data_IF_039213001685
#
_entry.id   IF_039213001685
#
_cell.length_a   1.000
_cell.length_b   1.000
_cell.length_c   1.000
_cell.angle_alpha   90.00
_cell.angle_beta   90.00
_cell.angle_gamma   90.00
#
_symmetry.space_group_name_H-M   'P 1'
#
loop_
_entity.id
_entity.type
_entity.pdbx_description
1 polymer ?
#
# COMPACT_ATOMS: atom_id res chain seq x y z
N UNK A 1 62.39 13.24 28.22
CA UNK A 1 62.05 11.96 29.16
C UNK A 1 61.69 12.10 30.26
N UNK A 2 60.61 12.02 30.57
CA UNK A 2 60.18 11.60 32.27
C UNK A 2 58.84 10.64 31.98
N UNK A 3 59.06 9.62 32.32
CA UNK A 3 58.39 8.08 32.84
C UNK A 3 57.56 8.85 34.40
N UNK A 4 56.57 7.84 34.69
CA UNK A 4 55.95 7.30 36.12
C UNK A 4 55.15 8.04 36.73
N UNK A 5 54.08 7.97 37.67
CA UNK A 5 53.53 6.01 38.37
C UNK A 5 52.38 7.27 38.28
N UNK A 6 51.08 5.98 38.38
CA UNK A 6 49.68 6.26 39.12
C UNK A 6 49.54 6.09 40.73
N UNK A 7 48.63 6.82 41.21
CA UNK A 7 47.83 5.57 41.58
C UNK A 7 46.31 5.91 42.09
N UNK A 8 45.48 4.71 41.81
CA UNK A 8 43.67 4.49 42.14
C UNK A 8 43.20 5.22 42.81
N UNK A 9 41.75 5.29 42.52
CA UNK A 9 41.12 4.75 43.56
C UNK A 9 39.47 4.73 43.16
N UNK A 10 38.94 3.58 42.74
CA UNK A 10 37.36 2.74 42.53
C UNK A 10 36.70 2.80 43.75
N UNK A 11 35.28 3.59 43.55
CA UNK A 11 34.15 2.73 44.50
C UNK A 11 33.16 3.75 44.90
N UNK A 12 31.80 3.53 43.68
CA UNK A 12 31.04 4.29 43.91
C UNK A 12 29.89 3.64 44.73
N UNK A 13 29.81 3.69 45.67
CA UNK A 13 28.19 3.44 46.46
C UNK A 13 27.53 4.20 46.41
N UNK A 14 26.05 3.82 46.25
CA UNK A 14 24.99 4.70 46.23
C UNK A 14 23.67 3.84 45.99
N UNK A 15 23.15 3.65 47.23
CA UNK A 15 21.98 3.14 47.64
C UNK A 15 21.03 3.91 47.22
N UNK A 16 19.84 3.34 46.36
CA UNK A 16 18.35 4.27 45.93
C UNK A 16 17.26 3.32 46.60
N UNK A 17 16.95 3.73 47.04
CA UNK A 17 15.29 3.41 47.77
C UNK A 17 14.14 4.00 46.95
N UNK A 18 13.50 3.53 46.28
CA UNK A 18 12.43 4.41 45.90
C UNK A 18 10.92 3.51 46.36
N UNK A 19 10.13 3.93 47.16
CA UNK A 19 9.13 3.18 46.78
C UNK A 19 7.91 4.00 46.16
N UNK A 20 6.74 3.23 45.53
CA UNK A 20 5.77 3.59 44.90
C UNK A 20 4.69 2.88 45.05
N UNK A 21 3.61 3.69 45.33
CA UNK A 21 2.05 3.19 45.67
C UNK A 21 1.74 2.00 44.51
N UNK A 22 0.74 1.27 45.21
CA UNK A 22 0.34 0.77 44.30
C UNK A 22 -1.12 1.41 43.60
N UNK A 23 -1.27 1.87 43.22
CA UNK A 23 -2.76 2.15 42.40
C UNK A 23 -3.59 0.88 41.79
N UNK A 24 -4.49 0.93 41.63
CA UNK A 24 -5.80 -0.27 41.47
C UNK A 24 -5.33 0.30 39.29
N UNK A 25 -5.65 -0.78 38.54
CA UNK A 25 -5.98 -1.04 37.38
C UNK A 25 -7.51 -0.42 37.11
N UNK A 26 -8.12 0.74 36.13
CA UNK A 26 -8.98 1.20 35.79
C UNK A 26 -8.50 0.35 34.10
N UNK A 27 -9.51 -0.74 34.14
CA UNK A 27 -9.50 -1.63 32.48
C UNK A 27 -10.13 -0.86 31.65
N UNK A 28 -9.42 0.63 30.59
CA UNK A 28 -10.28 0.86 29.82
C UNK A 28 -10.86 0.13 28.71
N UNK A 29 -12.15 -0.37 28.93
CA UNK A 29 -13.39 -1.02 27.80
C UNK A 29 -13.71 -0.33 26.82
N UNK A 30 -12.63 0.25 25.83
CA UNK A 30 -12.49 0.78 24.51
C UNK A 30 -11.45 0.36 23.22
N UNK A 31 -11.66 -0.28 22.24
CA UNK A 31 -11.03 -0.06 20.92
C UNK A 31 -10.85 -1.20 20.62
N UNK A 32 -11.79 -2.31 20.34
CA UNK A 32 -11.98 -2.99 18.75
C UNK A 32 -12.35 -2.51 17.56
N UNK A 33 -13.24 -1.25 17.52
CA UNK A 33 -13.72 -0.37 16.09
C UNK A 33 -13.16 -0.03 15.38
N UNK A 34 -11.64 0.29 15.22
CA UNK A 34 -10.44 1.25 14.64
C UNK A 34 -9.77 0.23 13.45
N UNK A 35 -9.10 -0.81 13.86
CA UNK A 35 -8.70 -1.73 12.75
C UNK A 35 -9.25 -2.26 11.56
N UNK A 36 -11.07 -2.55 11.72
CA UNK A 36 -11.75 -2.44 10.58
C UNK A 36 -12.32 -1.47 9.64
N UNK A 37 -12.31 -0.07 10.43
CA UNK A 37 -12.32 1.05 9.31
C UNK A 37 -11.59 1.27 9.00
N UNK A 38 -9.92 1.22 9.22
CA UNK A 38 -8.88 1.52 8.44
C UNK A 38 -8.66 0.43 7.02
N UNK A 39 -8.88 -0.92 7.56
CA UNK A 39 -8.37 -1.48 6.49
C UNK A 39 -10.01 -1.15 5.06
N UNK A 40 -10.82 -1.09 5.70
CA UNK A 40 -12.09 -0.67 4.53
C UNK A 40 -11.33 0.47 3.75
N UNK A 41 -10.88 1.68 4.41
CA UNK A 41 -10.69 2.88 3.84
C UNK A 41 -9.54 3.05 2.90
N UNK A 42 -8.50 1.51 3.78
CA UNK A 42 -7.56 1.19 2.46
C UNK A 42 -7.74 0.98 1.16
N UNK A 43 -8.43 -0.55 1.25
CA UNK A 43 -9.28 -0.73 0.10
C UNK A 43 -9.80 0.25 -0.39
N UNK A 44 -10.80 0.66 -0.12
CA UNK A 44 -11.52 1.77 -1.20
C UNK A 44 -9.99 2.82 -1.34
N UNK A 45 -9.16 3.27 -1.00
CA UNK A 45 -8.15 3.73 -1.84
C UNK A 45 -7.25 3.11 -2.88
N UNK A 46 -7.69 1.75 -2.41
CA UNK A 46 -6.44 0.66 -3.42
C UNK A 46 -7.85 1.00 -5.22
N UNK A 47 -8.92 0.45 -4.63
CA UNK A 47 -9.61 0.98 -5.68
C UNK A 47 -9.92 2.50 -7.05
N UNK A 48 -9.74 3.02 -6.19
CA UNK A 48 -9.52 4.65 -6.69
C UNK A 48 -8.66 4.75 -7.03
N UNK A 49 -6.90 4.19 -6.73
CA UNK A 49 -5.41 4.24 -7.59
C UNK A 49 -5.61 3.72 -8.36
N UNK A 50 -6.01 2.52 -8.79
CA UNK A 50 -6.15 1.39 -9.57
C UNK A 50 -7.22 2.51 -11.03
N UNK A 51 -8.40 2.94 -10.42
CA UNK A 51 -8.96 3.65 -11.53
C UNK A 51 -7.76 4.95 -12.19
N UNK A 52 -7.68 5.60 -11.22
CA UNK A 52 -6.74 6.52 -11.87
C UNK A 52 -5.39 5.95 -12.50
N UNK A 53 -4.89 4.68 -12.33
CA UNK A 53 -3.71 4.27 -12.90
C UNK A 53 -3.90 3.53 -14.62
N UNK A 54 -5.24 3.18 -14.14
CA UNK A 54 -6.14 2.80 -15.52
C UNK A 54 -6.21 3.73 -16.36
N UNK A 55 -6.85 5.42 -15.93
CA UNK A 55 -7.11 5.97 -16.75
C UNK A 55 -6.05 6.32 -17.57
N UNK A 56 -4.45 7.02 -16.73
CA UNK A 56 -3.28 7.11 -17.09
C UNK A 56 -2.83 6.17 -18.52
N UNK A 57 -2.78 4.68 -18.14
CA UNK A 57 -2.73 3.88 -19.15
C UNK A 57 -4.05 3.67 -20.50
N UNK A 58 -4.66 4.43 -20.20
CA UNK A 58 -5.61 4.44 -21.65
C UNK A 58 -5.42 5.44 -21.97
N UNK A 59 -4.78 6.96 -21.33
CA UNK A 59 -3.93 8.17 -21.90
C UNK A 59 -2.72 7.74 -22.86
N UNK A 60 -1.95 7.29 -22.61
CA UNK A 60 -0.59 6.17 -22.85
C UNK A 60 -1.12 5.58 -23.93
N UNK A 61 -1.88 4.54 -23.74
CA UNK A 61 -1.85 3.77 -25.08
C UNK A 61 -2.53 4.41 -26.27
N UNK A 62 -3.06 5.67 -26.20
CA UNK A 62 -4.01 6.67 -27.30
C UNK A 62 -3.02 7.10 -27.41
N UNK A 63 -1.80 7.18 -26.76
CA UNK A 63 -0.13 7.76 -27.57
C UNK A 63 0.44 7.67 -28.55
N UNK A 64 -0.22 5.76 -28.46
CA UNK A 64 1.21 4.98 -28.64
C UNK A 64 2.39 4.73 -27.77
N UNK A 65 2.43 5.00 -26.56
CA UNK A 65 3.36 4.68 -25.36
C UNK A 65 3.62 3.73 -24.78
N UNK A 66 3.71 1.89 -25.55
CA UNK A 66 3.52 1.23 -24.94
C UNK A 66 4.13 0.81 -23.48
N UNK A 67 5.74 1.58 -23.49
CA UNK A 67 6.14 1.32 -22.23
C UNK A 67 5.87 1.43 -21.05
N UNK A 68 5.29 3.16 -21.37
CA UNK A 68 4.42 4.04 -19.97
C UNK A 68 2.94 3.16 -19.95
N UNK A 69 2.35 2.82 -20.74
CA UNK A 69 0.93 2.04 -20.69
C UNK A 69 0.86 0.63 -19.50
N UNK A 70 2.18 -0.34 -20.55
CA UNK A 70 2.21 -0.96 -19.68
C UNK A 70 2.46 -1.19 -18.22
N UNK A 71 3.36 0.10 -17.61
CA UNK A 71 3.55 -0.04 -15.98
C UNK A 71 2.63 0.51 -15.49
N UNK A 72 1.76 1.94 -15.99
CA UNK A 72 0.62 2.06 -15.42
C UNK A 72 -0.72 1.18 -15.45
N UNK A 73 -0.98 -0.29 -16.58
CA UNK A 73 -1.59 -0.91 -16.16
C UNK A 73 -1.17 -1.84 -15.16
N UNK A 74 0.19 -2.53 -15.29
CA UNK A 74 0.70 -3.53 -14.04
C UNK A 74 -0.08 -2.29 -12.83
N UNK A 75 0.34 -1.47 -12.46
CA UNK A 75 0.64 -1.05 -11.42
C UNK A 75 -1.30 -0.62 -10.48
N UNK A 76 -1.87 -0.16 -11.71
CA UNK A 76 -3.61 -0.77 -11.58
C UNK A 76 -3.78 -1.74 -11.14
N UNK A 77 -3.29 -2.82 -11.74
CA UNK A 77 -4.00 -4.35 -11.49
C UNK A 77 -3.46 -4.41 -10.05
N UNK A 78 -1.79 -4.36 -9.70
CA UNK A 78 -1.76 -4.44 -8.17
C UNK A 78 -2.44 -3.96 -7.04
N UNK A 79 -2.96 -2.55 -7.39
CA UNK A 79 -3.84 -1.98 -6.78
C UNK A 79 -4.89 -2.29 -6.77
N UNK A 80 -5.90 -2.73 -7.56
CA UNK A 80 -6.90 -4.14 -8.34
C UNK A 80 -7.20 -4.97 -7.08
N UNK A 81 -5.95 -5.64 -7.46
CA UNK A 81 -5.82 -6.86 -6.26
C UNK A 81 -5.80 -6.42 -4.65
N UNK A 82 -5.52 -5.45 -4.42
CA UNK A 82 -5.75 -4.89 -3.10
C UNK A 82 -6.69 -4.25 -2.42
N UNK A 83 -7.42 -4.05 -3.66
CA UNK A 83 -8.81 -3.33 -3.23
C UNK A 83 -9.72 -3.95 -2.90
N UNK A 84 -11.13 -4.03 -2.37
CA UNK A 84 -12.00 -4.67 -1.65
C UNK A 84 -12.36 -5.13 -2.63
N UNK A 85 -12.66 -7.10 -2.62
CA UNK A 85 -13.50 -7.50 -3.50
C UNK A 85 -14.49 -8.03 -3.86
N UNK A 86 -15.09 -7.01 -4.86
CA UNK A 86 -16.58 -7.46 -5.41
C UNK A 86 -16.29 -8.26 -6.96
N UNK A 87 -17.97 -8.20 -7.39
CA UNK A 87 -17.94 -8.61 -8.62
C UNK A 87 -17.33 -7.96 -9.73
N UNK A 88 -17.50 -6.36 -10.25
CA UNK A 88 -16.98 -5.25 -10.31
C UNK A 88 -15.34 -5.42 -10.25
N UNK A 89 -14.71 -5.40 -9.22
CA UNK A 89 -13.22 -5.53 -9.45
C UNK A 89 -12.86 -6.85 -9.68
N UNK A 90 -13.41 -8.05 -9.56
CA UNK A 90 -13.14 -9.10 -10.19
C UNK A 90 -12.79 -9.16 -12.02
N UNK A 91 -14.03 -8.34 -12.09
CA UNK A 91 -13.89 -8.33 -13.54
C UNK A 91 -12.89 -6.92 -14.19
N UNK A 92 -12.91 -5.91 -13.45
CA UNK A 92 -11.84 -5.05 -13.46
C UNK A 92 -10.36 -5.61 -13.87
N UNK A 93 -10.05 -6.16 -12.76
CA UNK A 93 -8.74 -7.21 -12.56
C UNK A 93 -8.12 -7.78 -13.89
N UNK A 94 -9.70 -8.74 -14.22
CA UNK A 94 -9.64 -9.78 -15.47
C UNK A 94 -9.19 -8.92 -17.33
N UNK A 95 -9.64 -7.87 -17.11
CA UNK A 95 -9.90 -6.77 -17.85
C UNK A 95 -8.18 -6.11 -17.75
N UNK A 96 -8.21 -5.53 -16.90
CA UNK A 96 -6.44 -5.00 -17.07
C UNK A 96 -5.52 -6.14 -16.68
N UNK A 97 -5.19 -7.26 -16.93
CA UNK A 97 -4.48 -9.09 -17.31
C UNK A 97 -4.78 -9.15 -18.75
N UNK A 98 -6.00 -8.73 -19.62
CA UNK A 98 -6.00 -8.80 -20.90
C UNK A 98 -5.44 -7.27 -21.36
N UNK A 99 -5.67 -6.08 -20.86
CA UNK A 99 -4.79 -5.42 -21.58
C UNK A 99 -3.52 -5.42 -21.17
N UNK A 100 -2.85 -5.94 -20.17
CA UNK A 100 -1.00 -6.05 -19.93
C UNK A 100 -0.75 -7.27 -20.84
N UNK A 101 -1.73 -8.31 -21.29
CA UNK A 101 -1.73 -9.33 -22.24
C UNK A 101 -0.88 -9.02 -23.50
N UNK A 102 -2.45 -8.49 -23.96
CA UNK A 102 -2.39 -8.10 -25.41
C UNK A 102 -1.36 -6.48 -25.80
N UNK A 103 -0.94 -5.38 -25.06
CA UNK A 103 -0.26 -4.45 -25.17
C UNK A 103 1.32 -5.21 -25.15
N UNK A 104 1.56 -5.98 -24.34
CA UNK A 104 2.95 -6.92 -24.42
C UNK A 104 2.97 -7.62 -25.33
N UNK A 105 2.08 -7.80 -26.30
CA UNK A 105 1.61 -8.65 -27.48
C UNK A 105 2.01 -7.77 -28.71
N UNK A 106 2.22 -6.44 -28.86
CA UNK A 106 1.83 -4.63 -29.03
C UNK A 106 0.65 -4.57 -29.92
N UNK A 107 -0.63 -5.11 -29.55
CA UNK A 107 -1.93 -5.21 -29.47
C UNK A 107 -3.04 -3.97 -28.94
N UNK A 108 -2.02 -2.91 -28.88
CA UNK A 108 -2.23 -1.56 -28.59
C UNK A 108 -4.14 -0.94 -28.50
N UNK A 109 -4.42 -1.18 -29.85
CA UNK A 109 -5.95 -1.11 -30.07
C UNK A 109 -6.74 -2.15 -28.85
N UNK A 110 -6.38 -3.44 -28.92
CA UNK A 110 -7.22 -4.39 -27.91
C UNK A 110 -7.10 -4.04 -27.26
N UNK A 111 -5.93 -3.83 -26.19
CA UNK A 111 -5.41 -3.36 -25.15
C UNK A 111 -5.98 -1.95 -24.60
N UNK A 112 -5.92 -0.86 -25.29
CA UNK A 112 -6.38 0.16 -24.67
C UNK A 112 -7.75 0.28 -24.91
N UNK A 113 -8.89 -1.17 -25.26
CA UNK A 113 -10.29 -1.13 -24.97
C UNK A 113 -10.28 -1.81 -23.72
N UNK A 114 -9.52 -2.94 -23.20
CA UNK A 114 -9.51 -3.46 -21.68
C UNK A 114 -8.86 -2.93 -20.40
N UNK A 115 -8.44 -1.98 -21.11
CA UNK A 115 -8.26 -0.94 -20.23
C UNK A 115 -9.36 -0.10 -19.82
N UNK A 116 -10.08 0.56 -21.09
CA UNK A 116 -11.34 1.00 -20.66
C UNK A 116 -12.34 0.77 -19.97
N UNK A 117 -12.42 -0.50 -20.41
CA UNK A 117 -13.65 -1.45 -19.74
C UNK A 117 -12.75 -1.68 -18.19
N UNK A 118 -11.89 -1.98 -17.92
CA UNK A 118 -11.40 -2.31 -16.44
C UNK A 118 -11.98 -0.88 -15.58
N UNK A 119 -11.56 0.45 -16.27
CA UNK A 119 -12.10 1.72 -15.62
C UNK A 119 -13.13 2.03 -15.21
N UNK A 120 -14.37 0.94 -16.66
CA UNK A 120 -15.75 1.19 -15.77
C UNK A 120 -16.23 0.20 -14.75
N UNK A 121 -15.43 -1.17 -15.07
CA UNK A 121 -15.90 -2.21 -13.91
C UNK A 121 -15.32 -1.30 -12.56
N UNK A 122 -14.06 -1.24 -12.58
CA UNK A 122 -13.34 -0.85 -10.88
C UNK A 122 -14.44 0.63 -10.76
N UNK A 123 -14.89 1.44 -11.41
CA UNK A 123 -15.56 2.69 -11.02
C UNK A 123 -17.60 2.49 -10.88
N UNK A 124 -17.52 0.86 -10.93
CA UNK A 124 -18.93 0.58 -10.51
C UNK A 124 -18.21 0.10 -9.06
N UNK A 125 -19.50 -0.07 -8.31
CA UNK A 125 -19.69 0.03 -6.47
C UNK A 125 -20.93 -1.55 -6.43
#
# INVERSE_FOLDING_TARGET
>A
MTRYIRPRALALAAIFVIGTATVLPLQSVFAEGGARRDVMRSEDQHRQDAINLAKEAADHSKQGHVGPFLTSADAALQHALKARKDAHVDAGIAELKHAVEHGSAGHTDVATKHVEQAVTHLSEK
#
